data_IF_155023709726
#
_entry.id   IF_155023709726
#
_cell.length_a   1.000
_cell.length_b   1.000
_cell.length_c   1.000
_cell.angle_alpha   90.00
_cell.angle_beta   90.00
_cell.angle_gamma   90.00
#
_symmetry.space_group_name_H-M   'P 1'
#
loop_
_entity.id
_entity.type
_entity.pdbx_description
1 polymer ?
#
# COMPACT_ATOMS: atom_id res chain seq x y z
N UNK A 1 5.08 9.01 5.49
CA UNK A 1 4.65 8.19 3.78
C UNK A 1 3.42 8.83 3.44
N UNK A 2 2.81 9.37 2.46
CA UNK A 2 2.00 9.96 2.00
C UNK A 2 1.27 8.57 2.19
N UNK A 3 -0.35 8.34 2.50
CA UNK A 3 -1.09 7.36 2.37
C UNK A 3 -1.55 7.50 1.10
N UNK A 4 -1.90 8.28 0.69
CA UNK A 4 -2.97 8.58 -0.52
C UNK A 4 -3.05 7.39 -1.54
N UNK A 5 -1.96 6.72 -2.30
CA UNK A 5 -1.90 5.61 -3.44
C UNK A 5 -2.23 4.74 -2.50
N UNK A 6 -1.96 3.71 -1.96
CA UNK A 6 -3.01 2.90 -0.72
C UNK A 6 -4.45 3.26 -0.99
N UNK A 7 -4.76 4.35 0.11
CA UNK A 7 -6.22 4.68 -0.33
C UNK A 7 -6.88 4.61 -1.78
N UNK A 8 -6.18 5.30 -2.88
CA UNK A 8 -6.85 5.16 -4.13
C UNK A 8 -7.12 3.86 -4.38
N UNK A 9 -6.31 2.87 -4.39
CA UNK A 9 -6.30 1.86 -4.21
C UNK A 9 -7.17 0.97 -3.29
N UNK A 10 -7.28 1.09 -2.24
CA UNK A 10 -8.37 0.35 -1.73
C UNK A 10 -9.80 0.81 -2.42
N UNK A 11 -9.92 1.67 -3.09
CA UNK A 11 -11.28 2.34 -3.51
C UNK A 11 -11.39 2.09 -5.44
N UNK A 12 -10.27 1.38 -5.75
CA UNK A 12 -10.15 1.09 -7.31
C UNK A 12 -9.86 1.70 -7.95
N UNK A 13 -9.16 2.85 -7.62
CA UNK A 13 -8.90 4.54 -8.40
C UNK A 13 -7.59 3.64 -9.00
N UNK A 14 -7.31 4.17 -10.47
CA UNK A 14 -5.78 4.97 -11.09
C UNK A 14 -5.63 6.10 -10.27
N UNK A 15 -3.74 6.39 -10.22
CA UNK A 15 -3.90 7.49 -9.47
C UNK A 15 -2.87 8.15 -10.70
N UNK A 16 -3.07 9.40 -11.06
CA UNK A 16 -2.08 10.28 -11.76
C UNK A 16 -1.03 11.48 -11.14
N UNK A 17 0.24 10.50 -11.12
CA UNK A 17 1.26 11.25 -10.69
C UNK A 17 2.61 11.74 -10.94
N UNK A 18 3.01 13.19 -10.19
CA UNK A 18 4.25 13.22 -11.02
C UNK A 18 5.58 12.62 -10.58
N UNK A 19 6.52 12.44 -11.75
CA UNK A 19 7.85 11.65 -11.41
C UNK A 19 8.88 12.91 -10.38
N UNK A 20 8.17 12.83 -9.10
CA UNK A 20 8.87 13.35 -8.11
C UNK A 20 8.41 12.42 -6.80
N UNK A 21 9.96 12.88 -6.03
CA UNK A 21 9.57 12.20 -4.18
C UNK A 21 9.35 10.41 -4.67
N UNK A 22 8.67 9.63 -3.86
CA UNK A 22 8.84 8.14 -4.08
C UNK A 22 7.33 8.09 -4.31
N UNK A 23 6.63 9.01 -4.86
CA UNK A 23 5.18 8.26 -5.72
C UNK A 23 5.27 7.59 -6.59
N UNK A 24 6.53 7.92 -7.48
CA UNK A 24 6.32 6.81 -9.72
C UNK A 24 7.12 5.77 -8.71
N UNK A 25 7.22 5.42 -7.84
CA UNK A 25 8.17 4.14 -7.24
C UNK A 25 6.87 3.22 -6.85
N UNK A 26 5.79 3.70 -6.63
CA UNK A 26 4.88 3.20 -6.25
C UNK A 26 3.86 2.83 -7.42
N UNK A 27 3.72 3.39 -8.33
CA UNK A 27 3.34 3.66 -9.39
C UNK A 27 3.69 3.09 -10.48
N UNK A 28 2.83 1.34 -11.35
CA UNK A 28 3.06 1.55 -12.48
C UNK A 28 2.67 1.84 -13.60
N UNK A 29 3.47 2.54 -14.24
CA UNK A 29 3.32 3.55 -15.16
C UNK A 29 2.16 2.39 -16.26
N UNK A 30 0.88 3.53 -17.15
CA UNK A 30 0.20 2.61 -17.49
C UNK A 30 -0.68 1.10 -17.17
N UNK A 31 -0.60 0.71 -15.72
CA UNK A 31 -0.56 -0.53 -15.46
C UNK A 31 -1.40 -0.10 -14.10
N UNK A 32 -1.13 0.89 -13.25
CA UNK A 32 -1.68 0.96 -11.87
C UNK A 32 -2.25 2.74 -11.84
N UNK A 33 -1.89 3.45 -13.15
CA UNK A 33 -1.99 5.29 -12.99
C UNK A 33 -0.75 5.51 -14.20
N UNK A 34 -0.90 6.89 -14.07
CA UNK A 34 0.23 7.32 -14.66
C UNK A 34 1.06 7.85 -14.50
N UNK A 35 2.15 8.48 -14.66
CA UNK A 35 3.43 9.33 -14.12
C UNK A 35 3.50 10.01 -15.16
N UNK A 36 3.71 11.53 -14.78
CA UNK A 36 3.44 12.47 -16.03
C UNK A 36 4.67 13.46 -15.31
N UNK A 37 5.55 14.15 -16.15
CA UNK A 37 6.28 15.38 -15.89
C UNK A 37 6.14 16.19 -15.00
N UNK A 38 7.22 16.82 -13.79
CA UNK A 38 6.97 18.02 -12.92
C UNK A 38 6.46 18.88 -13.63
N UNK A 39 5.99 20.12 -13.02
CA UNK A 39 5.56 21.60 -13.79
C UNK A 39 4.89 21.28 -15.19
N UNK A 40 4.15 20.28 -15.77
CA UNK A 40 3.80 20.19 -17.06
C UNK A 40 2.07 19.88 -16.99
N UNK A 41 1.64 20.82 -16.90
CA UNK A 41 -0.16 20.85 -16.53
C UNK A 41 -0.74 20.39 -17.48
N UNK A 42 -0.24 20.69 -18.82
CA UNK A 42 -0.90 20.07 -20.19
C UNK A 42 -0.52 18.25 -20.00
N UNK A 43 0.80 17.83 -19.61
CA UNK A 43 0.61 16.15 -19.55
C UNK A 43 -0.20 15.64 -18.60
N UNK A 44 -0.19 16.68 -17.20
CA UNK A 44 -1.53 15.89 -16.46
C UNK A 44 -2.69 16.15 -16.71
N UNK A 45 -2.85 17.19 -17.04
CA UNK A 45 -4.30 17.06 -18.35
C UNK A 45 -4.43 16.11 -19.11
N UNK A 46 -3.46 16.24 -19.81
CA UNK A 46 -4.02 14.60 -20.55
C UNK A 46 -4.07 13.25 -20.12
N UNK A 47 -3.12 13.27 -19.04
CA UNK A 47 -3.35 11.71 -18.43
C UNK A 47 -5.02 11.78 -17.80
N UNK A 48 -5.49 12.84 -17.20
CA UNK A 48 -6.53 12.80 -16.63
C UNK A 48 -7.91 12.73 -17.32
N UNK A 49 -7.40 13.39 -18.73
CA UNK A 49 -8.65 13.38 -19.79
C UNK A 49 -8.36 11.59 -20.49
N UNK A 50 -7.57 11.37 -20.49
CA UNK A 50 -7.37 9.99 -21.11
C UNK A 50 -7.88 9.07 -20.00
N UNK A 51 -7.83 8.94 -18.75
CA UNK A 51 -8.91 7.69 -18.12
C UNK A 51 -10.14 8.47 -17.97
N UNK A 52 -10.62 9.37 -18.19
CA UNK A 52 -11.98 10.11 -18.39
C UNK A 52 -12.47 9.07 -19.90
N UNK A 53 -12.26 9.30 -21.03
CA UNK A 53 -12.26 8.87 -22.15
C UNK A 53 -12.07 7.58 -22.36
N UNK A 54 -11.77 7.00 -21.56
CA UNK A 54 -11.61 5.33 -21.20
C UNK A 54 -11.73 4.49 -20.61
N UNK A 55 -13.01 4.37 -19.96
CA UNK A 55 -13.61 3.57 -18.41
C UNK A 55 -13.15 2.61 -18.78
N UNK A 56 -13.00 1.69 -20.02
CA UNK A 56 -12.48 0.08 -19.49
C UNK A 56 -10.76 0.77 -18.98
N UNK A 57 -10.30 1.35 -19.89
CA UNK A 57 -8.55 1.52 -19.08
C UNK A 57 -8.47 1.95 -17.19
N UNK A 58 -9.43 2.65 -17.34
CA UNK A 58 -9.79 3.01 -15.97
C UNK A 58 -10.08 2.16 -14.68
N UNK A 59 -10.95 1.39 -15.31
CA UNK A 59 -11.27 -0.17 -14.68
C UNK A 59 -10.30 -0.84 -14.18
N UNK A 60 -9.01 -1.78 -15.38
CA UNK A 60 -8.34 -2.31 -15.59
C UNK A 60 -7.30 -1.96 -14.35
N UNK A 61 -6.70 -0.19 -14.74
CA UNK A 61 -5.73 0.17 -13.97
C UNK A 61 -5.76 0.71 -12.12
N UNK A 62 -7.50 0.40 -12.16
CA UNK A 62 -7.80 0.45 -11.26
C UNK A 62 -7.92 -0.67 -10.33
N UNK A 63 -7.88 -1.64 -11.08
CA UNK A 63 -8.07 -3.08 -10.75
C UNK A 63 -6.67 -3.76 -10.39
N UNK A 64 -5.72 -3.36 -11.36
CA UNK A 64 -4.42 -3.42 -11.24
C UNK A 64 -3.74 -2.68 -10.12
N UNK A 65 -3.92 -1.69 -9.85
CA UNK A 65 -3.66 -0.94 -8.39
C UNK A 65 -4.66 -1.89 -7.27
N UNK A 66 -5.78 -1.82 -6.69
CA UNK A 66 -6.29 -2.60 -5.99
C UNK A 66 -5.16 -4.02 -5.91
N UNK A 67 -4.90 -4.86 -6.88
CA UNK A 67 -4.02 -6.10 -6.72
C UNK A 67 -2.90 -6.03 -6.00
N UNK A 68 -2.48 -4.81 -6.92
CA UNK A 68 -0.93 -4.49 -6.03
C UNK A 68 -1.14 -4.04 -4.54
N UNK A 69 -2.23 -3.51 -4.25
CA UNK A 69 -2.43 -3.07 -2.86
C UNK A 69 -2.27 -4.46 -2.25
N UNK A 70 -2.91 -5.43 -2.24
CA UNK A 70 -2.84 -6.56 -1.83
C UNK A 70 -1.82 -7.77 -2.00
N UNK A 71 -1.23 -7.51 -2.85
CA UNK A 71 0.34 -8.30 -3.13
C UNK A 71 1.05 -7.58 -2.41
N UNK A 72 1.89 -6.40 -3.01
CA UNK A 72 3.02 -5.80 -3.29
C UNK A 72 3.00 -5.11 -1.32
N UNK A 73 1.99 -4.40 -1.58
CA UNK A 73 2.18 -3.96 -0.23
C UNK A 73 1.62 -4.61 0.89
N UNK A 74 0.82 -5.77 0.39
CA UNK A 74 0.63 -6.33 1.74
C UNK A 74 1.10 -6.36 3.27
N UNK A 75 0.63 -6.02 4.38
CA UNK A 75 1.32 -5.86 5.81
C UNK A 75 2.17 -7.64 5.86
N UNK A 76 1.63 -8.32 5.88
CA UNK A 76 2.07 -9.88 5.65
C UNK A 76 3.02 -10.25 4.80
N UNK A 77 3.12 -9.22 3.78
CA UNK A 77 4.72 -9.11 3.07
C UNK A 77 5.62 -8.56 3.41
N UNK A 78 5.13 -7.78 4.02
CA UNK A 78 6.43 -6.28 4.96
C UNK A 78 6.90 -6.87 6.26
N UNK A 79 5.78 -7.27 6.81
CA UNK A 79 6.13 -8.21 8.05
C UNK A 79 7.41 -9.43 8.25
N UNK A 80 7.07 -10.48 7.28
CA UNK A 80 7.72 -11.25 6.69
C UNK A 80 9.18 -10.66 6.42
N UNK A 81 9.06 -9.99 5.40
CA UNK A 81 10.47 -9.32 4.90
C UNK A 81 11.48 -8.82 6.38
N UNK A 82 10.41 -8.17 7.29
CA UNK A 82 10.76 -7.51 8.73
C UNK A 82 11.44 -8.00 9.54
N UNK A 83 10.93 -9.85 9.96
CA UNK A 83 11.16 -10.88 10.84
C UNK A 83 12.70 -11.42 9.73
N UNK A 84 12.77 -11.53 8.86
CA UNK A 84 13.32 -12.15 8.08
C UNK A 84 15.09 -11.59 8.13
N UNK A 85 15.03 -9.66 8.84
CA UNK A 85 16.24 -9.00 8.85
C UNK A 85 16.31 -9.15 10.07
N UNK A 86 15.40 -9.08 10.89
CA UNK A 86 15.55 -9.61 12.47
C UNK A 86 16.00 -10.96 12.92
N UNK A 87 15.78 -11.84 12.02
CA UNK A 87 16.45 -13.40 12.45
C UNK A 87 17.72 -13.39 11.91
N UNK A 88 18.34 -12.28 11.09
CA UNK A 88 20.02 -12.46 10.67
C UNK A 88 20.50 -11.64 11.58
N UNK A 89 20.15 -10.72 11.97
CA UNK A 89 20.85 -10.04 13.35
C UNK A 89 20.75 -9.99 14.80
N UNK A 90 19.43 -11.32 14.25
CA UNK A 90 19.19 -11.81 16.70
C UNK A 90 20.52 -12.57 16.60
N UNK A 91 21.16 -12.72 17.62
CA UNK A 91 21.90 -13.38 18.36
C UNK A 91 20.85 -14.52 18.47
N UNK A 92 21.03 -16.16 18.48
CA UNK A 92 20.70 -17.15 18.75
C UNK A 92 20.44 -16.99 20.10
N UNK A 93 19.26 -16.27 20.83
CA UNK A 93 19.01 -16.70 22.27
C UNK A 93 19.74 -17.97 23.24
N UNK A 94 20.26 -17.47 24.10
CA UNK A 94 20.67 -18.14 25.28
C UNK A 94 20.15 -18.96 26.09
N UNK A 95 18.99 -17.66 25.94
CA UNK A 95 17.91 -17.55 27.16
C UNK A 95 16.50 -18.86 27.00
N UNK A 96 17.33 -20.06 27.80
CA UNK A 96 15.91 -20.53 27.98
C UNK A 96 14.34 -21.13 27.84
N UNK A 97 14.35 -22.02 27.17
CA UNK A 97 12.94 -22.93 26.62
C UNK A 97 11.75 -22.87 27.77
N UNK A 98 11.39 -21.68 28.20
CA UNK A 98 10.16 -22.16 28.97
C UNK A 98 8.79 -20.86 28.61
N UNK A 99 9.15 -19.59 27.55
CA UNK A 99 7.89 -18.90 27.57
C UNK A 99 7.09 -19.13 26.06
N UNK A 100 6.39 -19.95 25.84
CA UNK A 100 5.84 -20.28 24.62
C UNK A 100 4.56 -21.15 25.15
N UNK A 101 3.62 -20.38 25.67
CA UNK A 101 2.34 -20.37 26.06
C UNK A 101 1.59 -19.28 27.33
N UNK A 102 1.57 -18.16 26.77
CA UNK A 102 0.49 -17.00 27.48
C UNK A 102 -0.39 -16.47 26.38
N UNK A 103 -1.59 -17.62 26.19
CA UNK A 103 -2.92 -17.41 25.37
C UNK A 103 -2.91 -15.76 25.60
N UNK A 104 -2.98 -14.44 24.51
CA UNK A 104 -3.57 -14.10 24.35
C UNK A 104 -5.61 -13.85 24.47
N UNK A 105 -5.73 -13.46 25.51
CA UNK A 105 -7.11 -13.62 25.62
C UNK A 105 -7.36 -12.01 25.22
N UNK A 106 -8.31 -11.80 23.96
CA UNK A 106 -8.89 -10.71 23.24
C UNK A 106 -9.92 -10.26 23.96
N UNK A 107 -9.36 -9.66 25.21
CA UNK A 107 -10.64 -8.72 26.21
C UNK A 107 -11.38 -8.00 25.01
N UNK A 108 -12.65 -7.62 24.80
CA UNK A 108 -13.27 -7.19 23.84
C UNK A 108 -12.84 -5.54 24.39
N UNK A 109 -13.52 -4.42 23.92
CA UNK A 109 -13.61 -2.99 24.49
C UNK A 109 -15.18 -2.96 25.50
N UNK A 110 -15.16 -2.64 26.54
CA UNK A 110 -16.42 -2.56 26.89
C UNK A 110 -16.77 -0.60 26.28
N UNK A 111 -17.46 -0.11 25.34
CA UNK A 111 -18.02 0.69 25.20
C UNK A 111 -18.11 1.19 26.90
N UNK A 112 -17.73 2.19 27.17
CA UNK A 112 -18.45 3.05 28.58
C UNK A 112 -19.61 3.81 28.12
N UNK A 113 -20.92 3.31 28.52
CA UNK A 113 -22.50 3.72 28.73
C UNK A 113 -22.12 4.96 29.57
N UNK A 114 -21.98 6.13 29.49
CA UNK A 114 -22.03 7.47 30.50
C UNK A 114 -23.52 8.29 30.16
N UNK A 115 -23.78 9.15 31.18
CA UNK A 115 -24.85 8.89 31.43
C UNK A 115 -26.53 9.27 31.13
#
# INVERSE_FOLDING_TARGET
>A
QSGVIPTAYGFKKPVVVTDVGSLPEIVDNGKTGYIVPPHDPTALAGAIVNLLKDPDACQRMGEGGYTKLKTDMAWSGIVKSLLAVYGELAPTPEYGSSVVNKKFSRTEPTVDEEP
#
